data_IF_949081587695
#
_entry.id   IF_949081587695
#
_cell.length_a   1.000
_cell.length_b   1.000
_cell.length_c   1.000
_cell.angle_alpha   90.00
_cell.angle_beta   90.00
_cell.angle_gamma   90.00
#
_symmetry.space_group_name_H-M   'P 1'
#
loop_
_entity.id
_entity.type
_entity.pdbx_description
1 polymer ?
#
# COMPACT_ATOMS: atom_id res chain seq x y z
N UNK A 1 28.93 -3.17 -11.96
CA UNK A 1 27.43 -3.32 -11.49
C UNK A 1 26.94 -1.56 -12.39
N UNK A 2 27.15 -1.70 -13.36
CA UNK A 2 26.42 -0.44 -14.09
C UNK A 2 25.09 0.07 -14.75
N UNK A 3 24.79 -1.74 -14.96
CA UNK A 3 23.29 -1.66 -15.75
C UNK A 3 22.21 -1.55 -15.08
N UNK A 4 22.80 -1.87 -13.12
CA UNK A 4 21.27 -1.60 -12.47
C UNK A 4 21.59 -0.11 -12.10
N UNK A 5 22.58 0.34 -12.31
CA UNK A 5 22.45 1.66 -11.63
C UNK A 5 21.49 2.35 -13.78
N UNK A 6 21.90 2.29 -14.27
CA UNK A 6 21.35 2.54 -15.63
C UNK A 6 19.96 2.51 -15.49
N UNK A 7 19.47 1.30 -14.87
CA UNK A 7 18.06 1.01 -14.88
C UNK A 7 16.94 1.44 -14.14
N UNK A 8 18.01 1.72 -12.78
CA UNK A 8 17.36 2.90 -11.67
C UNK A 8 17.06 4.67 -12.00
N UNK A 9 17.59 4.81 -13.32
CA UNK A 9 17.36 6.14 -14.05
C UNK A 9 16.43 5.86 -14.97
N UNK A 10 16.31 4.80 -15.58
CA UNK A 10 15.45 4.63 -16.94
C UNK A 10 14.00 5.12 -16.65
N UNK A 11 13.51 5.92 -16.76
CA UNK A 11 12.20 6.68 -16.71
C UNK A 11 10.72 5.88 -17.50
N UNK A 12 11.14 5.03 -18.14
CA UNK A 12 10.51 4.39 -19.25
C UNK A 12 10.35 2.76 -18.43
N UNK A 13 10.54 2.52 -17.44
CA UNK A 13 10.25 1.78 -16.34
C UNK A 13 9.58 1.93 -15.18
N UNK A 14 8.97 0.84 -14.59
CA UNK A 14 8.49 0.94 -12.89
C UNK A 14 9.08 -0.35 -12.79
N UNK A 15 9.38 -0.28 -11.14
CA UNK A 15 9.71 -2.03 -10.48
C UNK A 15 8.53 -1.86 -9.62
N UNK A 16 7.92 -2.85 -9.15
CA UNK A 16 6.64 -2.83 -8.29
C UNK A 16 7.40 -3.91 -7.48
N UNK A 17 6.88 -4.40 -6.30
CA UNK A 17 7.07 -5.28 -5.82
C UNK A 17 6.02 -6.09 -6.04
N UNK A 18 6.01 -7.51 -5.99
CA UNK A 18 5.48 -9.11 -6.07
C UNK A 18 4.57 -9.11 -5.00
N UNK A 19 3.00 -9.26 -5.30
CA UNK A 19 2.20 -9.62 -3.97
C UNK A 19 2.76 -11.01 -2.62
N UNK A 20 4.16 -11.99 -3.81
CA UNK A 20 3.85 -13.22 -3.67
C UNK A 20 5.61 -13.46 -3.68
N UNK A 21 6.69 -14.35 -2.59
CA UNK A 21 7.65 -13.95 -2.92
C UNK A 21 8.23 -12.65 -2.90
N UNK A 22 10.06 -12.97 -2.66
CA UNK A 22 10.76 -11.82 -1.94
C UNK A 22 11.01 -11.09 -4.02
N UNK A 23 10.09 -11.07 -4.65
CA UNK A 23 10.34 -10.81 -6.03
C UNK A 23 9.81 -9.22 -6.52
N UNK A 24 10.19 -8.62 -7.81
CA UNK A 24 10.16 -7.50 -8.23
C UNK A 24 9.70 -7.73 -9.48
N UNK A 25 8.91 -6.75 -10.06
CA UNK A 25 8.49 -6.95 -11.37
C UNK A 25 9.11 -5.54 -11.99
N UNK A 26 9.40 -5.59 -13.01
CA UNK A 26 10.30 -4.42 -14.22
C UNK A 26 9.07 -4.84 -15.12
N UNK A 27 8.28 -3.61 -15.83
CA UNK A 27 7.79 -3.11 -16.49
C UNK A 27 7.93 -1.74 -17.27
N UNK A 28 7.27 -2.33 -18.76
CA UNK A 28 7.17 -0.53 -19.14
C UNK A 28 5.98 0.20 -18.99
N UNK A 29 6.41 1.51 -18.70
CA UNK A 29 5.05 2.40 -17.65
C UNK A 29 4.26 2.85 -18.57
N UNK A 30 3.83 2.31 -19.90
CA UNK A 30 2.85 2.74 -20.57
C UNK A 30 1.98 1.88 -20.23
N UNK A 31 2.63 0.13 -20.66
CA UNK A 31 2.00 -0.50 -19.70
C UNK A 31 1.26 -1.23 -18.42
N UNK A 32 2.14 -0.61 -17.74
CA UNK A 32 1.19 -0.44 -16.19
C UNK A 32 0.23 0.52 -16.42
N UNK A 33 0.79 1.87 -16.67
CA UNK A 33 -0.37 2.97 -16.29
C UNK A 33 -1.78 2.53 -17.20
N UNK A 34 -1.98 1.81 -18.67
CA UNK A 34 -2.84 0.98 -19.14
C UNK A 34 -3.73 -0.05 -18.11
N UNK A 35 -2.80 -0.91 -17.37
CA UNK A 35 -3.38 -1.92 -17.08
C UNK A 35 -3.98 -1.57 -15.44
N UNK A 36 -3.26 -0.07 -15.21
CA UNK A 36 -3.65 0.12 -13.73
C UNK A 36 -5.23 1.26 -14.12
N UNK A 37 -5.30 1.66 -15.11
CA UNK A 37 -6.58 2.49 -16.25
C UNK A 37 -7.67 1.34 -15.21
N UNK A 38 -6.96 0.46 -16.28
CA UNK A 38 -8.27 -0.87 -16.83
C UNK A 38 -8.71 -1.12 -15.31
N UNK A 39 -7.67 -1.67 -14.67
CA UNK A 39 -8.10 -1.83 -13.13
C UNK A 39 -9.30 -0.95 -12.51
N UNK A 40 -9.11 0.16 -13.00
CA UNK A 40 -9.89 1.43 -11.30
C UNK A 40 -11.10 1.55 -12.43
N UNK A 41 -11.29 0.93 -13.51
CA UNK A 41 -12.29 0.89 -14.89
C UNK A 41 -13.07 -0.11 -14.50
N UNK A 42 -12.51 -1.47 -13.74
CA UNK A 42 -13.48 -2.67 -13.53
C UNK A 42 -14.80 -2.40 -12.28
N UNK A 43 -14.51 -1.01 -12.09
CA UNK A 43 -15.69 -0.44 -10.84
C UNK A 43 -15.29 -1.12 -9.41
N UNK A 44 -14.21 -1.95 -9.10
CA UNK A 44 -14.24 -2.74 -7.92
C UNK A 44 -13.04 -1.26 -7.21
N UNK A 45 -12.89 -0.44 -7.57
CA UNK A 45 -11.93 0.56 -7.09
C UNK A 45 -13.06 1.64 -6.90
N UNK A 46 -12.89 2.56 -5.67
CA UNK A 46 -13.43 3.72 -5.68
C UNK A 46 -12.34 4.95 -5.07
N UNK A 47 -12.99 6.30 -5.69
CA UNK A 47 -11.66 7.38 -5.54
C UNK A 47 -11.79 7.61 -3.75
N UNK A 48 -11.04 7.75 -3.20
CA UNK A 48 -10.91 8.40 -1.75
C UNK A 48 -10.79 9.92 -2.16
N UNK A 49 -11.71 10.72 -1.43
CA UNK A 49 -12.38 12.47 -1.81
C UNK A 49 -11.36 12.62 -0.62
N UNK A 50 -10.92 12.08 0.51
CA UNK A 50 -10.84 12.60 1.54
C UNK A 50 -9.25 11.28 2.39
N UNK A 51 -8.23 11.99 2.46
CA UNK A 51 -7.83 11.22 3.66
C UNK A 51 -8.23 10.78 5.25
N UNK A 52 -8.34 9.85 5.45
CA UNK A 52 -9.14 8.94 6.41
C UNK A 52 -7.78 8.76 7.57
N UNK A 53 -6.73 8.60 6.95
CA UNK A 53 -6.11 7.81 7.73
C UNK A 53 -5.87 8.34 9.03
N UNK A 54 -5.58 10.00 8.88
CA UNK A 54 -5.05 10.51 10.31
C UNK A 54 -6.88 10.18 11.23
N UNK A 55 -7.75 10.50 10.98
CA UNK A 55 -8.89 9.93 11.55
C UNK A 55 -9.28 8.73 12.07
N UNK A 56 -8.68 7.76 11.32
CA UNK A 56 -8.89 6.28 11.53
C UNK A 56 -7.52 6.13 12.56
N UNK A 57 -6.36 6.24 12.31
CA UNK A 57 -5.63 6.83 13.18
C UNK A 57 -5.90 7.26 14.78
N UNK A 58 -6.14 8.38 15.32
CA UNK A 58 -6.79 8.84 16.33
C UNK A 58 -7.95 8.36 16.86
N UNK A 59 -8.77 7.59 15.82
CA UNK A 59 -10.20 6.86 16.52
C UNK A 59 -8.97 5.27 17.18
N UNK A 60 -8.14 4.74 16.17
CA UNK A 60 -7.78 3.55 16.75
C UNK A 60 -7.36 4.08 17.75
N UNK A 61 -6.51 4.94 18.17
CA UNK A 61 -5.37 5.44 19.22
C UNK A 61 -6.26 5.56 20.51
N UNK A 62 -7.67 6.05 20.58
CA UNK A 62 -8.80 5.85 21.82
C UNK A 62 -9.59 4.89 21.99
N UNK A 63 -9.58 3.85 21.08
CA UNK A 63 -10.20 2.73 21.15
C UNK A 63 -9.43 1.52 22.04
N UNK A 64 -7.62 1.95 21.98
CA UNK A 64 -6.78 0.74 22.41
C UNK A 64 -7.01 1.44 23.55
N UNK A 65 -7.01 3.07 24.13
CA UNK A 65 -6.55 3.44 25.07
C UNK A 65 -7.77 2.98 26.35
N UNK A 66 -8.72 3.05 25.64
CA UNK A 66 -9.45 2.47 26.04
C UNK A 66 -9.74 1.31 26.72
N UNK A 67 -9.60 0.39 25.62
CA UNK A 67 -9.32 -0.82 26.22
C UNK A 67 -8.17 -1.76 27.03
N UNK A 68 -6.81 -0.39 26.93
CA UNK A 68 -6.18 -0.52 27.95
C UNK A 68 -6.33 -0.58 29.34
N UNK A 69 -7.47 0.74 29.40
CA UNK A 69 -8.07 1.40 31.16
C UNK A 69 -8.93 -0.18 31.36
N UNK A 70 -9.28 -1.19 30.07
CA UNK A 70 -10.58 -1.81 30.82
C UNK A 70 -9.96 -3.54 30.84
N UNK A 71 -8.79 -3.69 30.61
CA UNK A 71 -7.43 -4.67 30.42
C UNK A 71 -6.15 -5.27 31.13
N UNK A 72 -5.99 -3.61 31.32
CA UNK A 72 -4.82 -3.84 31.69
C UNK A 72 -3.73 -4.34 30.93
N UNK A 73 -3.88 -4.74 29.60
CA UNK A 73 -3.16 -5.44 28.51
C UNK A 73 -1.94 -4.63 28.12
N UNK A 74 -0.90 -4.68 28.53
CA UNK A 74 0.21 -3.40 28.38
C UNK A 74 0.61 -3.20 26.83
N UNK A 75 0.17 -4.80 26.07
CA UNK A 75 0.03 -4.52 24.56
C UNK A 75 -0.79 -3.65 23.73
N UNK A 76 -2.12 -3.39 24.37
CA UNK A 76 -2.73 -2.45 23.59
C UNK A 76 -2.17 -0.63 23.66
N UNK A 77 -1.52 -0.52 25.01
CA UNK A 77 -0.80 0.73 25.26
C UNK A 77 0.24 0.51 24.42
N UNK A 78 1.22 0.03 24.00
CA UNK A 78 2.06 -0.31 23.30
C UNK A 78 1.96 0.58 21.82
N UNK A 79 0.96 -0.34 21.17
CA UNK A 79 0.31 -0.11 19.87
C UNK A 79 -0.16 1.37 19.60
N UNK A 80 -1.05 1.72 21.16
CA UNK A 80 -1.29 2.95 21.32
C UNK A 80 -0.10 4.20 21.11
N UNK A 81 0.84 3.84 21.75
CA UNK A 81 1.99 4.28 21.66
C UNK A 81 2.77 4.52 20.07
N UNK A 82 2.81 4.27 19.61
CA UNK A 82 3.13 3.30 17.99
C UNK A 82 2.18 4.66 17.21
N UNK A 83 0.95 4.62 17.17
CA UNK A 83 0.09 5.34 16.43
C UNK A 83 0.35 6.98 16.82
N UNK A 84 1.34 7.58 17.83
CA UNK A 84 1.48 8.77 18.29
C UNK A 84 1.24 9.51 17.16
N UNK A 85 2.61 9.40 16.37
CA UNK A 85 2.85 10.24 15.38
C UNK A 85 2.38 9.87 14.01
N UNK A 86 1.97 11.28 13.43
CA UNK A 86 1.38 11.31 12.28
C UNK A 86 2.15 11.14 10.81
N UNK A 87 3.82 10.97 11.42
CA UNK A 87 4.61 10.62 10.18
C UNK A 87 4.33 9.18 10.17
N UNK A 88 3.81 8.32 11.23
CA UNK A 88 3.26 6.66 10.90
C UNK A 88 2.43 6.26 9.83
N UNK A 89 1.58 7.18 9.97
CA UNK A 89 0.38 6.69 8.89
C UNK A 89 0.63 7.65 7.61
N UNK A 90 0.34 7.03 6.63
CA UNK A 90 0.08 7.72 4.90
C UNK A 90 -1.16 6.86 4.45
N UNK A 91 -2.27 7.13 3.88
CA UNK A 91 -2.87 7.02 3.27
C UNK A 91 -2.67 6.20 1.78
N UNK A 92 -2.81 4.86 1.99
CA UNK A 92 -2.08 4.30 0.54
C UNK A 92 -2.57 4.82 -0.39
N UNK A 93 -2.07 5.05 -1.24
CA UNK A 93 -2.56 5.88 -2.87
C UNK A 93 -2.89 4.81 -4.04
N UNK A 94 -2.81 3.29 -3.71
CA UNK A 94 -3.57 2.66 -4.48
C UNK A 94 -3.41 1.15 -3.65
N UNK A 95 -4.96 0.25 -3.12
CA UNK A 95 -5.08 -0.68 -2.81
C UNK A 95 -4.73 -1.66 -3.26
N UNK A 96 -4.06 -1.84 -4.50
CA UNK A 96 -4.20 -2.83 -5.09
C UNK A 96 -2.35 -3.23 -5.55
N UNK A 97 -1.65 -4.39 -5.74
CA UNK A 97 -0.42 -4.38 -6.11
C UNK A 97 -0.93 -4.85 -7.68
N UNK A 98 -0.66 -4.48 -8.88
CA UNK A 98 -1.36 -4.91 -10.07
C UNK A 98 -0.88 -6.40 -10.92
N UNK A 99 -2.32 -7.46 -9.86
CA UNK A 99 -2.08 -8.82 -10.88
C UNK A 99 -1.22 -8.86 -11.97
N UNK A 100 -0.16 -9.09 -12.22
CA UNK A 100 0.27 -9.30 -13.46
C UNK A 100 -0.21 -11.18 -13.94
N UNK A 101 -0.89 -11.55 -14.49
CA UNK A 101 -1.44 -12.62 -14.67
C UNK A 101 -0.23 -12.61 -16.03
N UNK A 102 0.42 -13.96 -16.00
CA UNK A 102 1.36 -14.74 -17.53
C UNK A 102 0.17 -14.68 -17.88
N UNK A 103 0.34 -14.89 -19.96
CA UNK A 103 -0.26 -15.53 -20.73
C UNK A 103 -0.97 -16.34 -20.45
N UNK A 104 -2.29 -17.04 -20.77
CA UNK A 104 -3.03 -18.36 -20.61
C UNK A 104 -3.35 -18.79 -19.21
N UNK A 105 -2.79 -18.37 -17.90
CA UNK A 105 -2.92 -18.60 -16.63
C UNK A 105 -4.71 -18.22 -16.49
N UNK A 106 -6.10 -19.32 -16.58
CA UNK A 106 -6.84 -19.02 -15.85
C UNK A 106 -7.38 -18.35 -14.28
N UNK A 107 -8.44 -17.39 -14.76
CA UNK A 107 -8.60 -16.51 -13.04
C UNK A 107 -9.26 -17.26 -12.21
#
# INVERSE_FOLDING_TARGET
MRSLEHLKWDQSVVIIKADKGNMVFIMNIDAYNTKVAELLQSGMHATMLKDSADNVRKTLQVKLSDLFVETDEERMFDIAKRLKWTTTVKCPELFCLAKVHKENMPL
#
